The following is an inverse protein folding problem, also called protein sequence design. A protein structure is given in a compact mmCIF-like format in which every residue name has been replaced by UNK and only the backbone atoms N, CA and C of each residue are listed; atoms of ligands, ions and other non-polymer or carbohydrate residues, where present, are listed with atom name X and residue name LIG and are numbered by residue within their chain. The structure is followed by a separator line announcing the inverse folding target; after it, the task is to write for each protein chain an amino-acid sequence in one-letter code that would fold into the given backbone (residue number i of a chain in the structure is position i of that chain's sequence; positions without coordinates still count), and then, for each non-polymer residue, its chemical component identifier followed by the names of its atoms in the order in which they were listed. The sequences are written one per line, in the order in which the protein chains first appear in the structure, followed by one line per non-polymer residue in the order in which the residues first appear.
data_IF_825922616234
#
_entry.id   IF_825922616234
#
_cell.length_a   1.000
_cell.length_b   1.000
_cell.length_c   1.000
_cell.angle_alpha   90.00
_cell.angle_beta   90.00
_cell.angle_gamma   90.00
#
_symmetry.space_group_name_H-M   'P 1'
#
loop_
_entity.id
_entity.type
_entity.pdbx_description
1 polymer ?
#
# COMPACT_ATOMS: atom_id res chain seq x y z
N UNK A 1 0.25 -4.06 19.46
CA UNK A 1 -0.04 -2.73 18.46
C UNK A 1 -0.37 -3.03 16.92
N UNK A 2 0.55 -3.78 16.43
CA UNK A 2 0.29 -4.21 14.99
C UNK A 2 -0.75 -5.41 14.94
N UNK A 3 -1.56 -5.62 14.34
CA UNK A 3 -2.53 -7.03 14.10
C UNK A 3 -2.30 -8.05 13.04
N UNK A 4 -3.17 -7.91 12.26
CA UNK A 4 -2.95 -8.77 10.84
C UNK A 4 -2.33 -8.16 9.84
N UNK A 5 -1.53 -8.66 8.83
CA UNK A 5 -1.00 -8.44 8.29
C UNK A 5 -2.23 -8.26 7.01
N UNK A 6 -2.73 -6.79 6.38
CA UNK A 6 -3.72 -6.46 5.60
C UNK A 6 -3.38 -6.89 4.20
N UNK A 7 -2.19 -6.03 3.70
CA UNK A 7 -2.03 -6.31 1.93
C UNK A 7 -0.25 -6.21 1.83
N UNK A 8 -0.27 -7.45 1.13
CA UNK A 8 1.62 -6.25 0.14
C UNK A 8 1.14 -6.05 -1.35
N UNK A 9 1.71 -4.22 -1.11
CA UNK A 9 1.15 -3.30 -1.99
C UNK A 9 2.20 -4.16 -3.23
N UNK A 10 2.15 -3.99 -4.17
CA UNK A 10 3.31 -4.25 -5.84
C UNK A 10 2.76 -3.17 -6.96
N UNK A 11 4.28 -2.49 -7.18
CA UNK A 11 3.71 -1.46 -7.81
C UNK A 11 3.96 -2.14 -9.18
N UNK A 12 3.16 -1.56 -10.18
CA UNK A 12 3.53 -2.46 -11.60
C UNK A 12 3.96 -1.22 -12.72
N UNK A 13 4.61 -1.94 -13.57
CA UNK A 13 4.56 -1.10 -15.41
C UNK A 13 3.21 -0.75 -15.76
N UNK A 14 2.42 -2.27 -15.74
CA UNK A 14 1.18 -2.47 -16.70
C UNK A 14 0.41 -3.32 -15.62
N UNK A 15 -0.65 -2.33 -15.33
CA UNK A 15 -1.39 -3.15 -14.32
C UNK A 15 -2.61 -3.81 -14.88
N UNK A 16 -2.93 -3.91 -16.42
CA UNK A 16 -3.88 -4.71 -16.95
C UNK A 16 -2.60 -6.30 -17.58
N UNK A 17 -1.56 -5.90 -17.89
CA UNK A 17 -0.81 -7.02 -17.84
C UNK A 17 -0.51 -8.03 -16.33
N UNK A 18 -0.16 -7.10 -15.65
CA UNK A 18 -0.09 -7.81 -14.13
C UNK A 18 -1.05 -8.24 -13.48
N UNK A 19 -2.44 -7.87 -13.67
CA UNK A 19 -3.53 -8.22 -13.65
C UNK A 19 -3.90 -9.66 -13.89
N UNK A 20 -3.80 -10.06 -15.61
CA UNK A 20 -4.07 -11.08 -16.14
C UNK A 20 -2.58 -12.10 -16.02
N UNK A 21 -1.78 -11.74 -15.23
CA UNK A 21 -0.42 -12.62 -14.99
C UNK A 21 -1.44 -13.67 -13.51
N UNK A 22 -1.43 -12.49 -12.70
CA UNK A 22 -2.16 -12.96 -11.51
C UNK A 22 -3.19 -14.10 -11.88
N UNK A 23 -4.34 -13.77 -12.65
CA UNK A 23 -5.62 -14.35 -12.98
C UNK A 23 -4.85 -15.81 -14.00
N UNK A 24 -4.85 -15.60 -14.99
CA UNK A 24 -4.16 -17.07 -15.61
C UNK A 24 -2.58 -18.06 -15.37
N UNK A 25 -1.20 -16.62 -14.95
CA UNK A 25 -0.72 -17.58 -14.43
C UNK A 25 -0.36 -18.39 -13.47
N UNK A 26 -0.91 -17.64 -12.04
CA UNK A 26 -1.23 -17.78 -10.63
C UNK A 26 -2.74 -18.25 -10.37
N UNK A 27 -3.13 -18.46 -10.95
CA UNK A 27 -5.11 -18.66 -11.10
C UNK A 27 -5.40 -17.68 -9.51
N UNK A 28 -5.41 -16.87 -9.78
CA UNK A 28 -5.67 -16.10 -8.58
C UNK A 28 -6.88 -15.40 -9.25
N UNK A 29 -8.06 -15.05 -7.68
CA UNK A 29 -9.42 -14.41 -8.42
C UNK A 29 -9.27 -12.55 -8.47
N UNK A 30 -9.10 -11.64 -9.46
CA UNK A 30 -8.52 -10.37 -9.81
C UNK A 30 -9.93 -9.60 -9.63
N UNK A 31 -10.11 -8.62 -8.44
CA UNK A 31 -11.16 -7.40 -8.67
C UNK A 31 -10.28 -6.72 -9.68
N UNK A 32 -11.68 -5.35 -9.75
CA UNK A 32 -11.89 -4.58 -10.58
C UNK A 32 -10.72 -4.05 -10.52
N UNK A 33 -10.36 -2.60 -11.12
CA UNK A 33 -9.59 -1.87 -11.18
C UNK A 33 -10.17 -0.69 -10.04
N UNK A 34 -9.43 0.06 -9.38
CA UNK A 34 -10.31 1.21 -8.25
C UNK A 34 -9.37 2.15 -8.66
N UNK A 35 -10.20 3.62 -8.79
CA UNK A 35 -8.80 4.79 -8.89
C UNK A 35 -8.93 5.62 -7.72
N UNK A 36 -7.45 5.87 -7.26
CA UNK A 36 -7.27 6.70 -5.70
C UNK A 36 -6.82 7.63 -6.49
N UNK A 37 -7.54 8.84 -6.80
CA UNK A 37 -7.13 10.49 -6.80
C UNK A 37 -6.53 11.01 -5.70
N UNK A 38 -6.89 10.50 -4.71
CA UNK A 38 -6.44 11.42 -3.50
C UNK A 38 -4.43 10.87 -2.87
N UNK A 39 -4.65 9.42 -3.66
CA UNK A 39 -3.74 9.32 -3.60
C UNK A 39 -2.46 8.68 -4.41
N UNK A 40 -3.09 9.40 -5.85
CA UNK A 40 -2.39 9.27 -7.29
C UNK A 40 -1.98 8.08 -7.91
N UNK A 41 -3.10 6.90 -7.51
CA UNK A 41 -3.14 5.75 -7.84
C UNK A 41 -4.01 5.07 -8.59
N UNK A 42 -4.05 3.72 -9.43
CA UNK A 42 -5.08 3.17 -9.64
C UNK A 42 -4.65 1.74 -9.23
N UNK A 43 -5.72 0.80 -7.86
CA UNK A 43 -5.72 -0.29 -7.65
C UNK A 43 -6.25 -0.87 -7.88
N UNK A 44 -5.69 -2.40 -8.14
CA UNK A 44 -6.06 -3.79 -8.09
C UNK A 44 -5.93 -4.78 -6.83
N UNK A 45 -6.99 -4.96 -5.90
CA UNK A 45 -6.98 -6.13 -5.37
C UNK A 45 -7.00 -7.92 -5.61
N UNK A 46 -6.38 -8.17 -4.93
CA UNK A 46 -6.36 -9.58 -5.39
C UNK A 46 -6.57 -10.58 -3.99
N UNK A 47 -7.40 -11.00 -3.46
CA UNK A 47 -8.05 -11.31 -2.26
C UNK A 47 -7.42 -12.57 -2.27
N UNK A 48 -6.56 -13.42 -0.91
CA UNK A 48 -5.92 -14.54 -0.87
C UNK A 48 -6.46 -14.55 0.78
N UNK A 49 -6.68 -16.32 0.73
CA UNK A 49 -7.58 -16.81 2.15
C UNK A 49 -6.76 -16.11 3.05
N UNK A 50 -5.29 -15.74 3.48
CA UNK A 50 -4.53 -15.25 4.68
C UNK A 50 -4.35 -13.75 4.91
N UNK A 51 -4.44 -13.26 3.39
CA UNK A 51 -4.04 -11.34 3.26
C UNK A 51 -4.77 -10.95 2.14
N UNK A 52 -4.73 -10.37 1.42
CA UNK A 52 -4.72 -9.22 0.22
C UNK A 52 -3.06 -8.95 -0.81
N UNK A 53 -3.49 -9.25 -1.56
CA UNK A 53 -1.91 -8.26 -2.68
C UNK A 53 -2.88 -7.11 -2.93
N UNK A 54 -2.22 -6.22 -3.41
CA UNK A 54 -2.59 -4.87 -4.02
C UNK A 54 -1.51 -4.87 -4.96
N UNK A 55 -2.14 -4.47 -6.02
CA UNK A 55 -1.14 -4.01 -7.63
C UNK A 55 -1.81 -2.44 -7.50
N UNK A 56 -0.45 -1.43 -8.10
CA UNK A 56 -0.42 -0.36 -7.74
C UNK A 56 0.05 0.40 -9.35
N UNK A 57 -0.78 0.92 -10.07
CA UNK A 57 -0.19 1.79 -11.05
C UNK A 57 -0.64 3.46 -10.88
N UNK A 58 0.39 4.24 -11.43
CA UNK A 58 0.60 5.80 -11.39
C UNK A 58 -1.10 6.16 -11.85
N UNK A 59 -1.62 6.96 -11.13
CA UNK A 59 -2.68 7.89 -11.75
C UNK A 59 -2.21 9.02 -11.33
N UNK A 60 -2.30 9.63 -12.65
CA UNK A 60 -1.58 11.36 -12.90
C UNK A 60 -0.42 11.51 -13.14
N UNK A 61 -0.22 12.51 -13.46
CA UNK A 61 1.50 12.85 -13.98
C UNK A 61 2.35 13.05 -12.45
N UNK A 62 1.59 13.55 -11.38
CA UNK A 62 2.41 13.78 -10.44
C UNK A 62 1.82 12.18 -8.98
N UNK A 63 2.03 11.20 -9.49
CA UNK A 63 1.97 9.91 -8.49
C UNK A 63 3.15 9.46 -7.99
N UNK A 64 3.19 9.49 -6.57
CA UNK A 64 3.93 8.99 -5.93
C UNK A 64 4.98 8.05 -6.42
N UNK A 65 3.99 6.62 -7.04
CA UNK A 65 4.86 5.70 -7.42
C UNK A 65 5.75 5.91 -9.01
N UNK A 66 5.33 6.74 -9.21
CA UNK A 66 6.21 7.13 -10.83
C UNK A 66 7.42 7.16 -10.50
N UNK A 67 8.35 7.63 -9.29
CA UNK A 67 9.23 7.65 -8.85
C UNK A 67 9.97 6.17 -8.71
N UNK A 68 9.14 5.40 -8.11
CA UNK A 68 9.30 4.10 -7.49
C UNK A 68 9.71 3.29 -8.86
N UNK A 69 9.34 3.15 -10.15
CA UNK A 69 9.25 2.50 -11.33
C UNK A 69 10.15 3.02 -11.99
N UNK A 70 10.36 4.27 -12.01
CA UNK A 70 11.48 4.77 -12.73
C UNK A 70 12.76 3.83 -12.20
N UNK A 71 13.06 3.70 -10.80
CA UNK A 71 14.48 3.02 -10.21
C UNK A 71 13.78 1.33 -10.15
N UNK A 72 12.72 0.95 -10.50
CA UNK A 72 11.99 0.00 -10.61
C UNK A 72 11.27 -0.60 -12.26
N UNK A 73 12.10 -0.54 -13.22
CA UNK A 73 10.86 -0.40 -14.24
C UNK A 73 10.56 -1.75 -14.36
N UNK A 74 10.66 -3.01 -13.71
CA UNK A 74 9.83 -4.29 -13.53
C UNK A 74 8.41 -3.94 -12.55
N UNK A 75 8.54 -3.52 -12.01
CA UNK A 75 7.83 -3.45 -10.59
C UNK A 75 8.43 -4.26 -9.65
N UNK A 76 8.12 -4.14 -8.53
CA UNK A 76 8.33 -4.59 -7.30
C UNK A 76 7.38 -4.39 -6.09
N UNK A 77 8.09 -5.06 -4.96
CA UNK A 77 6.81 -4.82 -3.46
C UNK A 77 7.02 -3.62 -3.07
N UNK A 78 5.81 -2.26 -2.94
CA UNK A 78 6.03 -0.92 -2.31
C UNK A 78 6.05 -0.76 -1.36
N UNK A 79 4.82 -1.42 -0.72
CA UNK A 79 4.73 -1.94 0.83
C UNK A 79 4.36 -2.63 1.62
N UNK A 80 4.08 -2.48 2.80
CA UNK A 80 3.45 -3.52 3.33
C UNK A 80 2.69 -3.13 4.61
N UNK A 81 1.37 -3.61 4.65
CA UNK A 81 0.05 -2.73 5.58
C UNK A 81 -0.41 -3.88 6.33
N UNK A 82 0.17 -3.35 7.82
CA UNK A 82 -0.81 -3.81 8.96
C UNK A 82 -1.99 -3.66 9.38
N UNK A 83 -2.78 -3.90 10.20
CA UNK A 83 -4.05 -3.33 10.63
C UNK A 83 -3.43 -3.11 11.78
N UNK A 84 -4.10 -1.77 12.60
CA UNK A 84 -4.25 -1.42 14.07
C UNK A 84 -5.66 -1.02 14.18
N UNK A 85 -5.96 -1.03 15.54
CA UNK A 85 -7.29 -1.03 16.16
C UNK A 85 -7.52 1.00 16.20
N UNK A 86 -6.60 1.20 16.55
CA UNK A 86 -6.58 2.88 17.14
C UNK A 86 -5.12 3.84 16.49
N UNK A 87 -5.62 4.13 15.01
CA UNK A 87 -4.57 4.79 14.35
C UNK A 87 -3.98 5.87 14.83
N UNK A 88 -4.25 6.64 15.81
CA UNK A 88 -4.10 7.73 16.98
C UNK A 88 -3.14 7.16 17.68
N UNK A 89 -3.56 6.74 18.52
CA UNK A 89 -2.73 5.53 19.39
C UNK A 89 -1.83 4.93 18.88
N UNK A 90 -1.45 3.96 17.59
CA UNK A 90 -0.77 3.57 16.79
C UNK A 90 0.70 4.83 16.70
N UNK A 91 -0.12 5.96 16.30
CA UNK A 91 0.90 7.38 15.82
C UNK A 91 1.55 7.66 16.56
N UNK A 92 1.10 8.14 18.15
CA UNK A 92 1.68 8.87 19.00
C UNK A 92 2.63 7.72 19.49
N UNK A 93 2.33 6.56 19.44
CA UNK A 93 3.41 5.15 20.42
C UNK A 93 4.26 5.28 19.59
N UNK A 94 4.44 5.30 18.03
CA UNK A 94 5.51 5.11 17.29
C UNK A 94 6.50 6.89 17.19
N UNK A 95 5.82 7.69 17.24
CA UNK A 95 6.24 9.07 17.07
C UNK A 95 7.53 9.08 19.02
N UNK A 96 6.65 8.31 19.97
CA UNK A 96 7.80 8.25 21.52
C UNK A 96 8.82 7.20 21.24
N UNK A 97 8.88 6.74 19.99
CA UNK A 97 10.10 5.43 19.77
C UNK A 97 10.56 5.91 18.80
N UNK A 98 10.49 7.08 17.93
CA UNK A 98 11.26 7.49 17.25
C UNK A 98 11.42 7.42 15.86
N UNK A 99 10.23 6.76 15.80
CA UNK A 99 9.30 6.47 14.15
C UNK A 99 9.11 7.35 13.25
N UNK A 100 9.16 7.78 12.34
CA UNK A 100 9.06 9.18 11.27
C UNK A 100 7.44 8.47 10.74
N UNK A 101 6.34 9.92 10.63
CA UNK A 101 5.27 9.72 9.90
C UNK A 101 5.63 10.13 8.89
N UNK A 102 5.24 9.89 7.76
CA UNK A 102 5.14 10.52 6.32
C UNK A 102 4.09 11.45 5.74
N UNK A 103 4.47 12.61 5.53
CA UNK A 103 3.32 13.40 5.18
C UNK A 103 2.53 14.00 6.19
N UNK A 104 1.53 14.48 6.02
CA UNK A 104 0.58 14.45 7.17
C UNK A 104 0.74 14.11 8.30
N UNK A 105 0.70 14.17 9.77
CA UNK A 105 0.40 13.74 10.79
C UNK A 105 -0.76 13.10 11.17
N UNK A 106 -1.66 13.60 10.92
CA UNK A 106 -3.25 13.11 10.59
C UNK A 106 -3.49 12.46 9.53
N UNK A 107 -4.03 11.26 9.89
CA UNK A 107 -4.15 9.69 8.55
C UNK A 107 -5.27 10.46 7.79
N UNK A 108 -4.77 9.81 6.63
CA UNK A 108 -5.67 10.18 5.10
C UNK A 108 -6.54 8.82 5.30
N UNK A 109 -7.56 9.27 4.49
CA UNK A 109 -8.73 7.88 4.20
C UNK A 109 -8.32 7.06 3.04
N UNK A 110 -7.52 5.56 3.07
CA UNK A 110 -7.23 4.82 2.11
C UNK A 110 -8.18 3.91 1.02
N UNK A 111 -7.98 3.13 0.38
CA UNK A 111 -8.31 2.35 -0.75
C UNK A 111 -9.77 1.89 -0.37
N UNK A 112 -9.64 1.18 0.80
CA UNK A 112 -10.88 0.75 1.80
C UNK A 112 -11.57 1.44 2.70
N UNK A 113 -11.38 2.88 2.41
CA UNK A 113 -12.19 3.98 3.23
C UNK A 113 -12.21 4.35 4.65
N UNK A 114 -10.99 3.79 5.09
CA UNK A 114 -10.81 3.69 6.71
C UNK A 114 -9.06 4.58 6.73
N UNK A 115 -8.97 5.11 7.81
CA UNK A 115 -7.68 5.43 7.97
C UNK A 115 -6.46 4.94 8.01
N UNK A 116 -5.31 5.66 7.37
CA UNK A 116 -4.25 4.89 7.05
C UNK A 116 -2.76 5.65 7.75
N UNK A 117 -1.74 5.61 8.09
CA UNK A 117 -0.86 6.43 8.36
C UNK A 117 0.16 4.91 7.24
N UNK A 118 1.90 6.27 6.84
CA UNK A 118 2.99 6.08 6.09
C UNK A 118 3.91 6.12 6.88
N UNK A 119 5.26 5.08 6.90
CA UNK A 119 6.13 5.50 8.46
C UNK A 119 7.17 4.82 7.46
N UNK A 120 8.46 5.84 7.78
CA UNK A 120 9.50 6.15 6.58
C UNK A 120 10.27 4.30 6.34
N UNK A 121 10.56 4.20 5.39
CA UNK A 121 11.10 2.98 5.21
C UNK A 121 12.57 2.64 5.81
N UNK A 122 13.63 3.89 6.17
CA UNK A 122 14.39 3.70 6.86
C UNK A 122 14.62 3.37 8.42
N UNK A 123 13.29 3.55 9.26
CA UNK A 123 13.33 3.36 10.30
C UNK A 123 12.32 1.36 10.59
N UNK A 124 12.23 0.99 9.19
CA UNK A 124 11.80 -0.21 9.12
C UNK A 124 12.11 -0.85 8.37
N UNK A 125 14.06 -0.86 8.26
CA UNK A 125 14.54 -2.10 7.52
C UNK A 125 14.71 -2.03 5.50
N UNK A 126 14.20 -0.75 5.24
CA UNK A 126 13.65 -0.45 4.12
C UNK A 126 12.62 -0.45 3.28
N UNK A 127 11.52 -0.82 4.29
CA UNK A 127 10.74 -1.35 3.79
C UNK A 127 9.26 -0.31 4.11
N UNK A 128 8.69 0.14 3.36
CA UNK A 128 7.60 1.44 3.71
C UNK A 128 6.52 0.54 4.09
N UNK A 129 6.18 1.18 5.40
CA UNK A 129 5.00 0.81 6.33
C UNK A 129 3.83 1.49 5.87
N UNK A 130 2.68 0.88 5.96
CA UNK A 130 1.31 1.01 5.76
C UNK A 130 0.75 1.03 7.03
N UNK A 131 0.02 1.36 8.21
CA UNK A 131 -0.53 1.14 8.41
C UNK A 131 -2.36 1.56 8.51
N UNK A 132 -3.01 0.59 8.66
CA UNK A 132 -4.51 1.09 8.28
C UNK A 132 -5.47 0.54 9.54
N UNK A 133 -6.20 1.56 10.09
CA UNK A 133 -7.30 1.54 11.18
C UNK A 133 -8.27 0.06 10.68
N UNK A 134 -8.97 -0.79 11.28
CA UNK A 134 -9.63 -1.94 11.24
C UNK A 134 -10.75 -1.06 11.58
#
# INVERSE_FOLDING_TARGET
MIGRLNHVAIAVPDLQAASAQYEHTLGAVVGPPQDEPDHGVTVVFIELPNTKIELLYPLGDDSPIKGFLEKNPSGGIHHICYEVEDILAARDRLKEQGARVLGSVEPKIGAHGKPVLFLHPKDFNGCLIELEQV
#
